data_IF_082582592142
#
_entry.id   IF_082582592142
#
_cell.length_a   1.000
_cell.length_b   1.000
_cell.length_c   1.000
_cell.angle_alpha   90.00
_cell.angle_beta   90.00
_cell.angle_gamma   90.00
#
_symmetry.space_group_name_H-M   'P 1'
#
loop_
_entity.id
_entity.type
_entity.pdbx_description
1 polymer ?
#
# COMPACT_ATOMS: atom_id res chain seq x y z
N UNK A 1 1.28 -4.71 -28.99
CA UNK A 1 0.78 -5.91 -28.40
C UNK A 1 -0.23 -5.80 -27.17
N UNK A 2 -1.18 -5.84 -27.90
CA UNK A 2 -2.83 -5.56 -26.74
C UNK A 2 -3.61 -7.06 -27.06
N UNK A 3 -3.22 -7.47 -26.06
CA UNK A 3 -4.51 -8.80 -25.44
C UNK A 3 -4.66 -8.16 -23.61
N UNK A 4 -4.30 -6.94 -23.06
CA UNK A 4 -4.67 -7.12 -21.95
C UNK A 4 -5.81 -6.44 -21.40
N UNK A 5 -7.28 -6.54 -22.64
CA UNK A 5 -8.13 -5.50 -22.16
C UNK A 5 -9.47 -6.10 -22.29
N UNK A 6 -9.41 -8.05 -22.59
CA UNK A 6 -10.73 -8.48 -22.69
C UNK A 6 -11.45 -9.08 -21.96
N UNK A 7 -10.50 -9.17 -20.45
CA UNK A 7 -11.13 -9.84 -19.05
C UNK A 7 -11.63 -9.03 -18.03
N UNK A 8 -11.15 -8.06 -17.86
CA UNK A 8 -11.22 -6.88 -17.26
C UNK A 8 -12.87 -6.34 -16.91
N UNK A 9 -13.76 -6.57 -17.66
CA UNK A 9 -15.29 -6.03 -17.89
C UNK A 9 -16.31 -6.87 -18.13
N UNK A 10 -15.60 -8.48 -18.24
CA UNK A 10 -17.02 -9.63 -18.63
C UNK A 10 -17.11 -10.42 -17.52
N UNK A 11 -18.29 -10.47 -16.77
CA UNK A 11 -18.85 -10.73 -15.28
C UNK A 11 -18.14 -12.64 -15.53
N UNK A 12 -17.93 -13.09 -14.48
CA UNK A 12 -17.19 -14.40 -14.37
C UNK A 12 -16.10 -14.83 -15.05
N UNK A 13 -15.58 -14.02 -16.17
CA UNK A 13 -14.05 -14.18 -16.53
C UNK A 13 -13.13 -14.84 -16.07
N UNK A 14 -13.37 -13.75 -14.57
CA UNK A 14 -12.20 -14.45 -13.24
C UNK A 14 -12.19 -15.89 -12.97
N UNK A 15 -13.54 -16.58 -13.27
CA UNK A 15 -13.49 -18.13 -12.83
C UNK A 15 -13.35 -18.96 -13.81
N UNK A 16 -13.07 -18.85 -14.90
CA UNK A 16 -12.64 -19.46 -15.54
C UNK A 16 -10.90 -20.04 -15.67
N UNK A 17 -10.64 -21.01 -15.94
CA UNK A 17 -9.35 -21.67 -15.55
C UNK A 17 -8.20 -21.55 -16.14
N UNK A 18 -7.86 -20.43 -17.40
CA UNK A 18 -7.43 -19.64 -17.71
C UNK A 18 -6.18 -19.79 -17.02
N UNK A 19 -4.57 -19.81 -18.54
CA UNK A 19 -3.57 -19.57 -17.50
C UNK A 19 -3.02 -17.77 -16.51
N UNK A 20 -3.70 -17.05 -17.23
CA UNK A 20 -3.79 -15.78 -15.96
C UNK A 20 -4.85 -16.23 -15.04
N UNK A 21 -5.87 -16.20 -15.08
CA UNK A 21 -6.56 -16.94 -13.75
C UNK A 21 -5.55 -17.84 -12.64
N UNK A 22 -5.08 -18.38 -13.67
CA UNK A 22 -4.37 -19.41 -13.13
C UNK A 22 -2.95 -19.09 -11.74
N UNK A 23 -2.21 -18.42 -12.71
CA UNK A 23 -1.34 -17.56 -12.07
C UNK A 23 -1.95 -16.61 -10.92
N UNK A 24 -2.67 -16.16 -11.50
CA UNK A 24 -3.67 -15.07 -10.29
C UNK A 24 -3.87 -15.83 -8.83
N UNK A 25 -4.44 -16.84 -8.94
CA UNK A 25 -5.09 -17.89 -8.19
C UNK A 25 -4.00 -18.45 -7.41
N UNK A 26 -2.62 -18.93 -7.97
CA UNK A 26 -1.65 -19.43 -7.40
C UNK A 26 -1.02 -18.24 -6.54
N UNK A 27 -0.54 -17.00 -6.71
CA UNK A 27 -0.36 -15.78 -6.37
C UNK A 27 -1.24 -15.33 -4.90
N UNK A 28 -2.67 -15.74 -5.06
CA UNK A 28 -3.83 -15.15 -3.98
C UNK A 28 -3.09 -15.99 -2.95
N UNK A 29 -2.73 -17.53 -3.29
CA UNK A 29 -2.51 -18.29 -2.23
C UNK A 29 -1.52 -18.23 -1.38
N UNK A 30 -0.49 -17.92 -2.75
CA UNK A 30 0.83 -17.47 -1.52
C UNK A 30 1.44 -16.60 -0.99
N UNK A 31 0.29 -15.24 -1.48
CA UNK A 31 -0.24 -13.85 -0.45
C UNK A 31 -0.82 -14.44 0.60
N UNK A 32 -2.01 -15.07 0.55
CA UNK A 32 -2.73 -15.79 2.19
C UNK A 32 -1.36 -16.79 3.22
N UNK A 33 -0.92 -17.63 2.46
CA UNK A 33 0.41 -18.19 3.27
C UNK A 33 1.26 -17.46 4.15
N UNK A 34 2.09 -16.11 2.94
CA UNK A 34 2.66 -15.23 3.81
C UNK A 34 1.95 -14.78 4.96
N UNK A 35 1.00 -14.20 4.62
CA UNK A 35 0.40 -13.53 5.61
C UNK A 35 -0.63 -14.61 7.22
N UNK A 36 -0.85 -15.63 7.11
CA UNK A 36 -0.89 -16.43 7.97
C UNK A 36 0.76 -17.40 8.41
N UNK A 37 1.59 -17.22 7.88
CA UNK A 37 3.06 -17.40 8.43
C UNK A 37 2.96 -16.07 9.46
N UNK A 38 3.28 -15.07 9.29
CA UNK A 38 3.45 -13.85 9.69
C UNK A 38 2.46 -13.85 10.72
N UNK A 39 1.29 -14.36 10.37
CA UNK A 39 0.41 -14.06 11.78
C UNK A 39 0.81 -15.32 13.01
N UNK A 40 1.17 -16.46 12.48
CA UNK A 40 1.81 -17.87 13.43
C UNK A 40 2.51 -17.36 14.13
N UNK A 41 3.79 -16.52 13.29
CA UNK A 41 4.87 -16.07 14.61
C UNK A 41 4.75 -14.98 15.14
N UNK A 42 4.01 -14.08 14.95
CA UNK A 42 3.02 -12.97 15.82
C UNK A 42 2.07 -13.83 17.26
N UNK A 43 1.65 -15.00 16.57
CA UNK A 43 0.91 -15.40 17.93
C UNK A 43 2.15 -16.36 18.77
N UNK A 44 3.47 -16.43 18.58
CA UNK A 44 4.19 -17.40 19.30
C UNK A 44 5.21 -15.98 20.24
N UNK A 45 5.37 -14.62 19.82
CA UNK A 45 5.99 -13.60 20.32
C UNK A 45 5.51 -13.18 21.62
N UNK A 46 6.06 -12.30 22.33
CA UNK A 46 4.85 -11.57 23.28
C UNK A 46 4.59 -10.63 22.86
N UNK A 47 2.91 -10.31 23.36
CA UNK A 47 1.72 -9.74 23.09
C UNK A 47 2.80 -7.85 23.24
N UNK A 48 2.13 -7.56 21.89
CA UNK A 48 2.86 -6.13 21.73
C UNK A 48 1.25 -5.62 20.85
N UNK A 49 1.08 -4.19 21.29
CA UNK A 49 -0.20 -3.76 20.73
C UNK A 49 0.19 -2.43 19.55
N UNK A 50 -0.20 -3.71 18.50
CA UNK A 50 0.24 -2.95 16.88
C UNK A 50 -1.26 -3.13 15.71
N UNK A 51 -1.04 -2.77 14.89
CA UNK A 51 -2.19 -2.88 14.20
C UNK A 51 -2.73 -4.38 13.67
N UNK A 52 -1.50 -5.36 13.61
CA UNK A 52 -1.75 -6.36 13.16
C UNK A 52 -2.77 -7.06 14.60
N UNK A 53 -2.23 -7.08 16.21
CA UNK A 53 -3.02 -7.38 17.25
C UNK A 53 -3.85 -6.70 17.32
N UNK A 54 -4.47 -5.47 16.76
CA UNK A 54 -5.51 -5.06 16.71
C UNK A 54 -6.69 -5.59 15.79
N UNK A 55 -6.16 -6.23 14.61
CA UNK A 55 -6.76 -7.22 13.76
C UNK A 55 -7.12 -8.66 14.16
N UNK A 56 -6.10 -9.22 14.71
CA UNK A 56 -6.53 -10.15 15.82
C UNK A 56 -7.46 -10.80 16.75
N UNK A 57 -7.54 -9.44 17.33
CA UNK A 57 -8.53 -9.30 18.66
C UNK A 57 -9.81 -8.95 17.94
N UNK A 58 -9.97 -8.08 16.99
CA UNK A 58 -11.11 -8.24 16.03
C UNK A 58 -11.55 -9.32 15.78
N UNK A 59 -10.60 -10.37 14.96
CA UNK A 59 -11.28 -11.36 14.60
C UNK A 59 -11.60 -12.43 15.90
N UNK A 60 -11.34 -12.69 16.92
CA UNK A 60 -11.39 -12.59 18.06
C UNK A 60 -12.50 -13.30 18.71
N UNK A 61 -12.87 -11.63 18.77
CA UNK A 61 -14.24 -11.04 19.17
C UNK A 61 -15.50 -11.20 18.34
N UNK A 62 -15.31 -12.06 17.32
CA UNK A 62 -16.22 -11.57 16.14
C UNK A 62 -16.92 -12.95 16.02
N UNK A 63 -16.72 -13.89 17.28
CA UNK A 63 -17.68 -15.27 17.09
C UNK A 63 -17.20 -15.95 15.89
N UNK A 64 -16.26 -15.92 14.75
CA UNK A 64 -16.32 -16.42 13.36
C UNK A 64 -15.26 -17.99 13.73
N UNK A 65 -16.37 -18.69 12.22
CA UNK A 65 -15.27 -20.19 12.07
C UNK A 65 -14.22 -20.07 11.71
N UNK A 66 -13.65 -20.89 11.91
CA UNK A 66 -11.78 -20.85 11.95
C UNK A 66 -11.27 -20.53 10.23
N UNK A 67 -12.29 -20.85 9.04
CA UNK A 67 -11.96 -20.84 8.22
C UNK A 67 -12.42 -18.64 7.52
N UNK A 68 -13.61 -18.29 8.49
CA UNK A 68 -13.83 -17.13 8.44
C UNK A 68 -12.67 -15.71 9.30
N UNK A 69 -12.46 -16.32 10.35
CA UNK A 69 -11.04 -16.19 11.12
C UNK A 69 -10.36 -15.57 9.70
N UNK A 70 -9.70 -16.69 9.44
CA UNK A 70 -8.24 -16.78 9.00
C UNK A 70 -8.67 -15.85 7.30
N UNK A 71 -9.75 -15.44 6.91
CA UNK A 71 -10.55 -14.91 5.82
C UNK A 71 -10.32 -13.35 6.38
N UNK A 72 -10.84 -13.03 7.29
CA UNK A 72 -11.01 -11.92 8.05
C UNK A 72 -9.49 -11.19 7.99
N UNK A 73 -8.85 -12.38 8.81
CA UNK A 73 -7.10 -11.48 8.53
C UNK A 73 -6.52 -11.14 7.66
N UNK A 74 -6.77 -12.54 6.78
CA UNK A 74 -5.89 -12.21 5.87
C UNK A 74 -5.97 -11.03 4.55
N UNK A 75 -7.40 -10.52 4.51
CA UNK A 75 -8.59 -9.54 3.55
C UNK A 75 -7.93 -7.84 4.29
N UNK A 76 -8.37 -7.86 5.47
CA UNK A 76 -7.88 -6.97 6.74
C UNK A 76 -5.90 -6.52 6.28
N UNK A 77 -5.38 -7.54 6.25
CA UNK A 77 -3.62 -7.55 6.04
C UNK A 77 -3.38 -7.03 4.71
N UNK A 78 -4.19 -7.60 3.73
CA UNK A 78 -4.19 -7.10 2.37
C UNK A 78 -4.42 -6.01 1.34
N UNK A 79 -5.51 -5.52 2.55
CA UNK A 79 -5.83 -4.21 2.44
C UNK A 79 -4.56 -2.57 2.75
N UNK A 80 -4.76 -3.43 4.85
CA UNK A 80 -3.49 -2.65 4.75
C UNK A 80 -2.11 -2.17 4.41
N UNK A 81 -1.57 -3.68 4.00
CA UNK A 81 -0.21 -3.20 3.03
C UNK A 81 -0.22 -2.78 1.53
N UNK A 82 -1.32 -2.70 0.57
CA UNK A 82 -1.71 -2.52 -0.34
C UNK A 82 -2.12 -1.05 -0.17
N UNK A 83 -2.43 -0.29 0.44
CA UNK A 83 -3.02 1.08 0.50
C UNK A 83 -1.53 1.60 1.00
N UNK A 84 -0.74 1.12 1.83
CA UNK A 84 0.24 1.65 2.54
C UNK A 84 1.54 1.73 1.13
N UNK A 85 1.61 0.56 1.11
CA UNK A 85 2.93 0.19 -0.12
C UNK A 85 3.03 0.82 -1.12
N UNK A 86 1.84 0.38 -2.31
CA UNK A 86 1.65 0.77 -3.40
C UNK A 86 1.86 2.55 -3.57
N UNK A 87 0.82 3.06 -2.37
CA UNK A 87 0.72 4.28 -2.96
C UNK A 87 2.19 5.38 -1.94
N UNK A 88 2.71 5.25 -1.40
CA UNK A 88 3.80 5.75 -0.86
C UNK A 88 4.78 5.22 -2.01
N UNK A 89 4.91 4.29 -2.60
CA UNK A 89 6.37 3.95 -3.09
C UNK A 89 5.91 4.39 -4.57
N UNK A 90 4.72 5.00 -5.19
CA UNK A 90 4.50 6.00 -6.22
C UNK A 90 5.02 7.00 -5.56
N UNK A 91 4.38 7.36 -4.94
CA UNK A 91 4.53 9.24 -4.35
C UNK A 91 5.87 9.01 -4.20
N UNK A 92 6.94 8.63 -4.03
CA UNK A 92 8.26 8.64 -3.25
C UNK A 92 8.31 9.15 -5.25
N UNK A 93 8.55 7.74 -6.00
CA UNK A 93 8.91 7.57 -6.99
C UNK A 93 8.78 9.06 -8.23
N UNK A 94 7.49 9.68 -7.69
CA UNK A 94 7.43 10.92 -8.41
C UNK A 94 8.16 11.82 -7.14
N UNK A 95 8.18 11.72 -6.34
CA UNK A 95 8.93 12.88 -5.14
C UNK A 95 10.28 12.82 -6.44
N UNK A 96 11.04 11.63 -6.62
CA UNK A 96 11.95 11.91 -6.90
C UNK A 96 12.51 11.93 -7.97
N UNK A 97 11.37 11.93 -8.98
CA UNK A 97 11.10 12.05 -10.41
C UNK A 97 11.15 14.15 -10.47
N UNK A 98 10.38 14.75 -9.53
CA UNK A 98 10.35 15.76 -9.52
C UNK A 98 11.07 16.79 -9.24
N UNK A 99 12.39 16.16 -8.52
CA UNK A 99 13.67 17.17 -8.12
C UNK A 99 14.67 16.74 -9.07
N UNK A 100 14.56 15.30 -9.22
CA UNK A 100 15.57 14.96 -10.53
C UNK A 100 15.06 16.34 -11.99
N UNK A 101 14.24 16.54 -11.87
CA UNK A 101 13.83 17.41 -13.04
C UNK A 101 14.00 18.93 -12.97
N UNK A 102 13.65 19.27 -11.56
CA UNK A 102 14.29 20.48 -10.97
C UNK A 102 15.14 20.70 -10.03
N UNK A 103 16.31 20.83 -10.61
CA UNK A 103 17.55 21.03 -9.85
C UNK A 103 17.59 22.41 -8.91
N UNK A 104 16.69 23.32 -9.25
CA UNK A 104 17.03 24.50 -7.96
C UNK A 104 16.01 24.13 -6.75
N UNK A 105 14.89 22.94 -7.18
CA UNK A 105 14.42 22.56 -6.34
C UNK A 105 15.05 21.78 -5.16
N UNK A 106 15.84 20.97 -6.07
CA UNK A 106 16.62 19.75 -5.17
C UNK A 106 17.44 20.82 -4.28
N UNK A 107 18.36 21.31 -4.73
CA UNK A 107 19.63 22.50 -4.36
C UNK A 107 18.67 22.57 -2.71
N UNK A 108 17.72 23.76 -2.83
CA UNK A 108 17.05 23.76 -2.19
C UNK A 108 16.80 23.23 -1.44
N UNK A 109 16.09 21.63 -1.39
CA UNK A 109 15.83 20.76 -0.03
C UNK A 109 17.19 19.95 0.27
N UNK A 110 18.00 20.09 -0.68
CA UNK A 110 19.47 19.62 0.32
C UNK A 110 19.80 20.23 0.83
N UNK A 111 19.63 21.54 0.89
CA UNK A 111 20.03 22.63 1.62
C UNK A 111 19.54 22.74 3.17
N UNK A 112 18.12 23.09 3.13
CA UNK A 112 17.20 22.77 4.27
C UNK A 112 17.25 21.69 4.71
N UNK A 113 17.46 20.23 4.24
CA UNK A 113 17.78 19.10 5.25
C UNK A 113 19.15 19.51 6.19
N UNK A 114 19.96 19.49 5.09
CA UNK A 114 21.80 19.99 5.65
C UNK A 114 21.61 20.98 6.58
N UNK A 115 21.16 21.89 6.88
CA UNK A 115 20.45 22.92 8.10
C UNK A 115 19.86 22.54 9.05
N UNK A 116 19.05 21.85 8.81
CA UNK A 116 17.53 21.39 9.88
C UNK A 116 18.15 19.91 10.67
N UNK A 117 18.94 19.27 9.91
CA UNK A 117 19.88 18.05 10.30
C UNK A 117 20.97 17.59 10.45
N UNK A 118 21.83 18.40 9.91
CA UNK A 118 23.30 18.01 9.79
C UNK A 118 23.49 16.55 9.65
N UNK A 119 24.12 16.01 10.55
CA UNK A 119 24.26 14.58 10.24
C UNK A 119 23.65 13.41 11.10
N UNK A 120 22.48 14.19 11.68
CA UNK A 120 21.68 13.70 12.85
C UNK A 120 20.40 12.59 11.69
N UNK A 121 19.84 11.63 11.88
CA UNK A 121 18.39 11.37 11.73
C UNK A 121 17.39 11.94 11.74
N UNK A 122 16.94 12.40 10.74
CA UNK A 122 15.73 12.94 11.31
C UNK A 122 14.43 12.88 12.16
N UNK A 123 14.32 13.57 13.44
CA UNK A 123 13.20 13.06 14.34
C UNK A 123 11.39 13.93 13.60
N UNK A 124 10.78 14.01 14.33
CA UNK A 124 9.56 14.00 14.09
C UNK A 124 9.59 15.96 14.05
N UNK A 125 10.03 16.80 14.94
CA UNK A 125 10.36 18.39 15.38
C UNK A 125 11.00 18.67 14.39
N UNK A 126 11.86 17.81 13.61
CA UNK A 126 12.78 18.03 12.71
C UNK A 126 12.49 18.08 11.76
N UNK A 127 11.32 17.35 10.91
CA UNK A 127 10.38 17.39 10.14
C UNK A 127 9.35 18.22 10.19
N UNK A 128 9.14 18.74 11.09
CA UNK A 128 7.50 20.03 10.60
C UNK A 128 8.35 21.48 10.56
N UNK A 129 10.27 21.36 10.42
CA UNK A 129 10.81 22.51 10.29
C UNK A 129 11.30 22.45 8.68
N UNK A 130 10.66 21.15 8.08
CA UNK A 130 11.41 21.67 6.58
C UNK A 130 9.96 21.69 5.79
N UNK A 131 10.32 23.02 5.39
CA UNK A 131 8.88 23.92 4.24
C UNK A 131 8.81 23.58 3.18
N UNK A 132 10.22 23.28 2.63
CA UNK A 132 10.60 22.52 1.35
C UNK A 132 10.18 21.47 0.82
N UNK A 133 10.32 20.36 1.70
CA UNK A 133 10.30 19.23 1.97
C UNK A 133 9.04 18.70 1.53
N UNK A 134 8.41 19.33 2.15
CA UNK A 134 6.61 19.53 2.78
C UNK A 134 6.05 20.13 1.66
N UNK A 135 6.05 20.99 0.99
CA UNK A 135 6.34 21.70 -0.50
C UNK A 135 6.38 21.04 -1.54
N UNK A 136 7.29 19.86 -1.87
CA UNK A 136 7.57 19.50 -2.51
C UNK A 136 6.53 18.68 -2.98
N UNK A 137 6.29 17.45 -1.48
CA UNK A 137 4.94 16.89 -1.03
C UNK A 137 4.22 17.00 -1.73
N UNK A 138 3.48 18.43 -1.38
CA UNK A 138 2.34 19.03 -1.73
C UNK A 138 2.23 19.04 -2.79
N UNK A 139 3.24 19.71 -3.35
CA UNK A 139 3.29 19.93 -5.35
C UNK A 139 3.38 18.21 -5.68
N UNK A 140 3.73 17.77 -5.98
CA UNK A 140 3.73 16.02 -6.11
C UNK A 140 1.49 15.82 -6.01
N UNK A 141 1.21 16.09 -5.32
CA UNK A 141 -0.48 15.51 -4.53
C UNK A 141 -1.26 16.12 -5.18
N UNK A 142 -0.67 17.47 -6.18
CA UNK A 142 -1.58 18.21 -7.27
C UNK A 142 -1.17 18.08 -8.50
N UNK A 143 0.30 17.52 -8.48
CA UNK A 143 0.87 17.09 -10.30
C UNK A 143 0.33 15.77 -10.49
N UNK A 144 0.31 14.59 -9.10
CA UNK A 144 -0.03 13.49 -9.67
C UNK A 144 -1.57 12.76 -8.93
N UNK A 145 -2.17 13.79 -9.04
CA UNK A 145 -3.84 13.60 -9.05
C UNK A 145 -3.91 13.31 -10.59
N UNK A 146 -4.42 11.92 -10.66
CA UNK A 146 -4.96 11.03 -11.73
C UNK A 146 -6.02 12.15 -12.27
N UNK A 147 -5.66 12.27 -13.96
CA UNK A 147 -6.81 12.03 -14.45
C UNK A 147 -7.68 10.74 -14.86
N UNK A 148 -9.05 11.11 -15.10
CA UNK A 148 -10.14 10.06 -14.28
C UNK A 148 -9.97 8.57 -14.39
N UNK A 149 -9.51 7.97 -15.13
CA UNK A 149 -9.09 6.77 -14.97
C UNK A 149 -8.51 5.95 -13.76
N UNK A 150 -7.95 6.63 -12.98
CA UNK A 150 -7.70 6.06 -11.38
C UNK A 150 -8.69 6.60 -10.14
N UNK A 151 -10.08 7.59 -10.47
CA UNK A 151 -11.19 7.02 -9.74
C UNK A 151 -11.78 5.58 -10.10
N UNK A 152 -11.58 4.92 -10.95
CA UNK A 152 -12.08 3.39 -10.98
C UNK A 152 -11.69 2.49 -10.08
N UNK A 153 -10.37 2.98 -8.93
CA UNK A 153 -10.38 2.40 -7.79
C UNK A 153 -11.64 2.02 -6.92
N UNK A 154 -12.89 3.34 -7.27
CA UNK A 154 -13.81 2.83 -6.67
C UNK A 154 -14.64 2.01 -6.78
N UNK A 155 -14.52 1.84 -7.44
CA UNK A 155 -15.31 0.27 -8.71
C UNK A 155 -14.01 -0.99 -8.40
N UNK A 156 -13.35 -0.74 -8.12
CA UNK A 156 -12.19 -1.95 -7.91
C UNK A 156 -12.78 -2.52 -6.60
N UNK A 157 -12.81 -1.53 -5.54
CA UNK A 157 -13.23 -1.96 -4.37
C UNK A 157 -14.43 -2.74 -4.25
N UNK A 158 -15.44 -1.83 -5.06
CA UNK A 158 -16.64 -3.23 -5.04
C UNK A 158 -16.51 -4.45 -5.64
N UNK A 159 -15.54 -4.56 -6.41
CA UNK A 159 -15.76 -5.81 -6.85
C UNK A 159 -14.63 -6.60 -5.91
N UNK A 160 -13.84 -6.30 -4.84
CA UNK A 160 -13.44 -7.04 -3.90
C UNK A 160 -14.32 -7.42 -2.20
N UNK A 161 -14.98 -6.59 -2.47
CA UNK A 161 -15.81 -6.78 -1.57
C UNK A 161 -17.06 -7.12 -1.45
N UNK A 162 -17.87 -7.24 -2.72
CA UNK A 162 -19.04 -8.10 -3.04
C UNK A 162 -19.18 -9.27 -4.04
#
# INVERSE_FOLDING_TARGET
MSKRVLSTGIPGMRFLPTRINREAWALEKEVRNLILEVVRERQKASYEKDLLQMVLEGAKNSDLSMEATDRFIVDNCKNIYLAGYETTAVSATWCLMLLASNQEWQDRVRAEVLDVCGDRIPDSDMLRRMKQVSSTVFHLGVVSRPLPKYCTCKRILTDIYF
#
